data_IF_460126562243
#
_entry.id   IF_460126562243
#
_cell.length_a   1.000
_cell.length_b   1.000
_cell.length_c   1.000
_cell.angle_alpha   90.00
_cell.angle_beta   90.00
_cell.angle_gamma   90.00
#
_symmetry.space_group_name_H-M   'P 1'
#
loop_
_entity.id
_entity.type
_entity.pdbx_description
1 polymer ?
#
# COMPACT_ATOMS: atom_id res chain seq x y z
N UNK A 1 -59.33 8.02 -12.32
CA UNK A 1 -57.92 6.64 -12.46
C UNK A 1 -56.86 7.56 -12.72
N UNK A 2 -56.04 8.35 -12.48
CA UNK A 2 -55.01 8.90 -13.23
C UNK A 2 -53.81 8.51 -13.26
N UNK A 3 -53.00 7.74 -14.21
CA UNK A 3 -51.64 7.18 -13.83
C UNK A 3 -50.88 8.25 -13.46
N UNK A 4 -50.03 7.65 -12.21
CA UNK A 4 -48.81 8.35 -12.15
C UNK A 4 -47.83 8.10 -12.75
N UNK A 5 -47.14 9.31 -13.50
CA UNK A 5 -45.75 8.84 -14.21
C UNK A 5 -44.60 7.92 -13.95
N UNK A 6 -43.84 6.84 -14.77
CA UNK A 6 -42.87 6.28 -13.81
C UNK A 6 -41.73 6.84 -14.22
N UNK A 7 -41.55 7.29 -12.80
CA UNK A 7 -40.17 7.81 -12.95
C UNK A 7 -38.94 6.94 -13.70
N UNK A 8 -38.45 7.28 -14.85
CA UNK A 8 -37.31 7.02 -15.09
C UNK A 8 -35.79 6.89 -14.44
N UNK A 9 -35.33 6.24 -14.37
CA UNK A 9 -33.62 6.56 -13.08
C UNK A 9 -32.86 7.26 -14.22
N UNK A 10 -32.40 8.19 -13.14
CA UNK A 10 -30.99 8.82 -12.94
C UNK A 10 -30.92 10.09 -12.52
N UNK A 11 -31.69 10.48 -11.61
CA UNK A 11 -31.28 11.93 -10.71
C UNK A 11 -30.07 11.49 -10.01
N UNK A 12 -29.05 11.15 -10.76
CA UNK A 12 -27.69 10.72 -10.22
C UNK A 12 -26.89 12.27 -9.94
N UNK A 13 -27.35 13.02 -8.58
CA UNK A 13 -26.12 14.33 -8.78
C UNK A 13 -24.72 14.10 -9.38
N UNK A 14 -24.01 15.28 -9.97
CA UNK A 14 -22.87 15.04 -10.36
C UNK A 14 -21.71 14.56 -9.66
N UNK A 15 -20.97 13.26 -9.34
CA UNK A 15 -19.97 13.15 -8.67
C UNK A 15 -18.87 14.25 -7.85
N UNK A 16 -18.97 14.45 -6.68
CA UNK A 16 -18.64 15.98 -6.06
C UNK A 16 -16.67 15.03 -6.16
N UNK A 17 -16.17 16.44 -6.14
CA UNK A 17 -14.52 16.08 -6.14
C UNK A 17 -14.47 16.57 -4.67
N UNK A 18 -13.58 16.11 -3.98
CA UNK A 18 -12.98 16.43 -2.93
C UNK A 18 -11.88 17.35 -3.23
N UNK A 19 -11.65 18.37 -2.95
CA UNK A 19 -10.91 19.73 -3.91
C UNK A 19 -9.53 20.11 -2.82
N UNK A 20 -9.49 19.69 -1.69
CA UNK A 20 -8.79 19.70 -0.80
C UNK A 20 -7.17 19.43 -1.07
N UNK A 21 -5.89 20.42 -0.84
CA UNK A 21 -4.77 19.82 -1.23
C UNK A 21 -4.06 18.91 -0.70
N UNK A 22 -2.69 18.59 -1.36
CA UNK A 22 -2.37 17.47 -0.69
C UNK A 22 -2.55 17.31 0.62
N UNK A 23 -2.46 16.22 1.00
CA UNK A 23 -2.74 16.01 2.55
C UNK A 23 -1.47 15.84 3.26
N UNK A 24 -1.21 15.96 4.10
CA UNK A 24 -0.10 15.72 5.23
C UNK A 24 0.33 14.32 5.86
N UNK A 25 -0.66 13.84 5.81
CA UNK A 25 -0.72 12.31 6.11
C UNK A 25 -1.57 11.84 5.44
N UNK A 26 -1.62 10.68 4.52
CA UNK A 26 -2.32 9.99 3.59
C UNK A 26 -2.00 8.61 4.07
N UNK A 27 -3.43 7.80 4.69
CA UNK A 27 -3.12 6.47 5.03
C UNK A 27 -4.27 5.51 3.68
N UNK A 28 -3.54 4.67 3.09
CA UNK A 28 -3.94 3.51 2.12
C UNK A 28 -4.22 2.29 3.03
N UNK A 29 -5.50 1.45 3.37
CA UNK A 29 -5.40 0.34 3.10
C UNK A 29 -6.04 -0.97 2.37
N UNK A 30 -5.06 -2.20 2.76
CA UNK A 30 -5.45 -2.91 1.46
C UNK A 30 -6.20 -4.32 2.36
N UNK A 31 -7.60 -4.34 2.21
CA UNK A 31 -8.02 -5.46 2.61
C UNK A 31 -8.49 -6.35 1.58
N UNK A 32 -7.90 -7.25 1.27
CA UNK A 32 -7.65 -8.58 1.12
C UNK A 32 -8.47 -9.60 1.54
N UNK A 33 -9.38 -10.41 1.27
CA UNK A 33 -9.86 -11.31 2.26
C UNK A 33 -9.97 -13.15 1.66
N UNK A 34 -8.88 -13.75 2.55
CA UNK A 34 -8.72 -14.89 2.49
C UNK A 34 -9.20 -15.91 3.25
N UNK A 35 -9.17 -16.84 3.05
CA UNK A 35 -9.67 -17.93 3.82
C UNK A 35 -8.67 -18.96 4.12
N UNK A 36 -8.84 -19.58 4.92
CA UNK A 36 -7.18 -20.19 5.50
C UNK A 36 -7.21 -21.72 5.95
N UNK A 37 -7.77 -23.01 5.06
CA UNK A 37 -7.92 -23.90 5.63
C UNK A 37 -7.14 -24.95 5.98
N UNK A 38 -6.50 -24.89 7.66
CA UNK A 38 -5.48 -25.89 7.60
C UNK A 38 -5.59 -26.85 8.55
N UNK A 39 -4.68 -27.84 7.67
CA UNK A 39 -4.52 -29.40 8.36
C UNK A 39 -3.27 -29.91 8.92
N UNK A 40 -3.03 -31.15 9.46
CA UNK A 40 -1.96 -31.15 10.25
C UNK A 40 -0.58 -30.92 9.20
N UNK A 41 -0.34 -31.76 7.87
CA UNK A 41 0.49 -31.55 7.07
C UNK A 41 0.42 -30.51 6.43
N UNK A 42 -0.36 -29.67 5.83
CA UNK A 42 -0.31 -29.05 5.10
C UNK A 42 -1.36 -27.90 5.40
N UNK A 43 -1.57 -26.80 4.32
CA UNK A 43 -2.17 -25.52 4.27
C UNK A 43 -3.49 -25.60 3.09
N UNK A 44 -4.63 -25.05 3.09
CA UNK A 44 -4.89 -24.69 1.37
C UNK A 44 -5.42 -22.80 2.06
N UNK A 45 -4.92 -22.23 1.02
CA UNK A 45 -5.63 -20.73 0.88
C UNK A 45 -6.83 -20.18 -0.16
N UNK A 46 -7.51 -19.87 0.48
CA UNK A 46 -8.76 -19.31 -1.07
C UNK A 46 -8.74 -18.33 -0.77
N UNK A 47 -8.34 -17.34 -2.10
CA UNK A 47 -8.85 -15.54 -2.15
C UNK A 47 -10.16 -15.37 -2.27
N UNK A 48 -11.23 -15.03 -1.66
CA UNK A 48 -12.58 -14.85 -1.48
C UNK A 48 -12.86 -13.42 -2.08
N UNK A 49 -12.03 -12.34 -2.19
CA UNK A 49 -11.75 -11.44 -3.30
C UNK A 49 -10.81 -11.69 -4.08
N UNK A 50 -10.88 -11.34 -5.44
CA UNK A 50 -9.88 -10.96 -6.40
C UNK A 50 -9.18 -10.19 -6.50
N UNK A 51 -9.76 -8.73 -5.80
CA UNK A 51 -8.77 -7.81 -5.41
C UNK A 51 -9.19 -7.23 -4.11
N UNK A 52 -8.29 -6.72 -3.40
CA UNK A 52 -8.69 -5.95 -2.23
C UNK A 52 -9.55 -4.69 -2.09
N UNK A 53 -10.15 -4.29 -1.29
CA UNK A 53 -11.25 -3.11 -0.58
C UNK A 53 -9.78 -2.00 -0.71
N UNK A 54 -9.93 -0.96 -1.17
CA UNK A 54 -9.14 0.11 -0.73
C UNK A 54 -9.86 1.22 -0.44
N UNK A 55 -9.35 1.43 0.97
CA UNK A 55 -9.84 2.60 1.58
C UNK A 55 -8.63 3.47 1.79
N UNK A 56 -8.42 4.42 1.43
CA UNK A 56 -8.13 5.89 1.64
C UNK A 56 -8.20 6.91 2.59
N UNK A 57 -7.80 7.54 3.53
CA UNK A 57 -7.59 8.30 4.82
C UNK A 57 -6.71 9.48 4.79
N UNK A 58 -7.62 10.61 3.85
CA UNK A 58 -6.85 11.79 3.67
C UNK A 58 -6.57 12.52 4.83
N UNK A 59 -5.95 13.51 5.32
CA UNK A 59 -5.52 14.32 6.40
C UNK A 59 -4.99 15.61 5.96
N UNK A 60 -5.90 16.57 5.92
CA UNK A 60 -5.60 17.93 5.70
C UNK A 60 -5.56 18.76 6.33
N UNK A 61 -4.29 19.90 6.43
CA UNK A 61 -4.68 20.75 6.91
C UNK A 61 -4.87 22.13 6.48
N UNK A 62 -5.65 22.62 7.32
CA UNK A 62 -6.90 23.89 6.31
C UNK A 62 -7.11 24.68 7.38
N UNK A 63 -6.90 25.88 6.80
CA UNK A 63 -8.09 27.05 7.69
C UNK A 63 -9.29 27.55 7.76
N UNK A 64 -9.72 28.40 7.98
CA UNK A 64 -11.15 28.06 8.76
C UNK A 64 -12.18 27.92 7.36
N UNK A 65 -11.49 28.95 6.43
CA UNK A 65 -12.94 28.79 5.61
C UNK A 65 -12.58 27.53 4.69
N UNK A 66 -11.84 27.02 4.42
CA UNK A 66 -11.13 25.40 4.25
C UNK A 66 -12.18 24.54 4.94
N UNK A 67 -12.07 24.48 6.46
CA UNK A 67 -12.73 23.67 7.58
C UNK A 67 -14.38 24.19 7.09
N UNK A 68 -14.63 25.19 6.54
CA UNK A 68 -15.88 25.55 6.63
C UNK A 68 -16.95 24.80 5.30
N UNK A 69 -15.38 24.43 4.54
CA UNK A 69 -15.83 24.13 3.06
C UNK A 69 -16.16 22.81 3.02
N UNK A 70 -15.15 22.16 4.03
CA UNK A 70 -15.22 20.69 3.72
C UNK A 70 -16.46 20.16 4.87
N UNK A 71 -17.05 21.30 5.88
CA UNK A 71 -18.23 20.80 6.05
C UNK A 71 -19.80 20.97 5.34
N UNK A 72 -19.53 21.85 4.34
CA UNK A 72 -20.78 22.05 3.67
C UNK A 72 -20.61 20.93 2.58
N UNK A 73 -19.34 20.57 1.94
CA UNK A 73 -19.40 19.15 1.39
C UNK A 73 -19.58 18.25 1.81
N UNK A 74 -19.19 17.87 3.22
CA UNK A 74 -19.72 16.93 3.89
C UNK A 74 -21.10 16.79 4.25
N UNK A 75 -22.25 17.77 4.05
CA UNK A 75 -23.73 17.70 4.10
C UNK A 75 -24.22 17.57 2.71
N UNK A 76 -23.34 18.35 2.33
CA UNK A 76 -24.22 17.94 0.42
C UNK A 76 -24.22 16.58 -0.05
N UNK A 77 -22.87 16.08 -0.03
CA UNK A 77 -22.50 14.48 -0.87
C UNK A 77 -21.94 13.46 0.23
N UNK A 78 -22.42 13.51 1.39
CA UNK A 78 -22.28 12.54 2.40
C UNK A 78 -22.49 10.72 1.87
N UNK A 79 -23.74 10.97 1.32
CA UNK A 79 -23.77 9.39 0.55
C UNK A 79 -23.61 9.18 -0.54
N UNK A 80 -23.15 10.50 -1.33
CA UNK A 80 -23.43 9.84 -2.64
C UNK A 80 -21.97 9.87 -3.05
N UNK A 81 -20.99 9.54 -4.32
CA UNK A 81 -20.27 9.48 -5.30
C UNK A 81 -19.55 10.27 -4.97
N UNK A 82 -17.54 10.35 -4.90
CA UNK A 82 -16.97 11.47 -4.44
C UNK A 82 -16.23 11.19 -5.76
N UNK A 83 -15.25 11.75 -6.14
CA UNK A 83 -14.13 12.44 -6.81
C UNK A 83 -13.05 12.52 -5.90
N UNK A 84 -12.19 11.51 -5.68
CA UNK A 84 -11.08 11.64 -4.74
C UNK A 84 -9.57 11.75 -5.38
N UNK A 85 -8.80 13.01 -5.24
CA UNK A 85 -7.45 12.70 -5.86
C UNK A 85 -6.62 12.15 -5.05
N UNK A 86 -6.03 10.85 -5.90
CA UNK A 86 -4.94 9.98 -4.92
C UNK A 86 -3.75 11.19 -4.57
N UNK A 87 -3.91 11.76 -3.84
CA UNK A 87 -2.83 12.43 -3.65
C UNK A 87 -1.44 11.79 -3.17
N UNK A 88 -1.07 10.53 -2.60
CA UNK A 88 -0.09 9.28 -2.42
C UNK A 88 0.23 8.56 -3.88
N UNK A 89 -0.44 9.32 -4.79
CA UNK A 89 0.19 8.49 -6.39
C UNK A 89 0.38 10.28 -7.22
N UNK A 90 0.74 11.01 -6.69
CA UNK A 90 0.69 12.48 -7.21
C UNK A 90 1.97 12.93 -7.76
N UNK A 91 2.40 12.97 -8.96
CA UNK A 91 3.40 13.31 -9.91
C UNK A 91 3.69 14.46 -9.87
N UNK A 92 4.86 15.03 -10.10
CA UNK A 92 5.30 16.84 -10.71
C UNK A 92 5.31 16.45 -12.45
N UNK A 93 5.10 17.11 -13.06
CA UNK A 93 5.28 16.80 -14.86
C UNK A 93 6.82 17.44 -14.88
N UNK A 94 7.39 16.86 -16.04
CA UNK A 94 8.47 16.92 -16.79
C UNK A 94 8.97 18.41 -17.02
N UNK A 95 7.59 19.36 -17.66
CA UNK A 95 7.96 20.56 -17.96
C UNK A 95 7.24 21.77 -17.31
N UNK A 96 7.06 22.85 -17.73
CA UNK A 96 5.77 23.79 -17.52
C UNK A 96 4.41 23.80 -18.15
N UNK A 97 3.35 24.02 -17.29
CA UNK A 97 2.37 23.84 -18.39
C UNK A 97 1.85 25.37 -18.53
N UNK A 98 1.44 25.03 -19.60
CA UNK A 98 0.56 26.19 -19.77
C UNK A 98 -1.17 26.40 -20.61
N UNK A 99 -1.50 27.01 -19.99
CA UNK A 99 -3.21 27.50 -20.46
C UNK A 99 -3.15 27.02 -22.43
N UNK A 100 -4.12 26.47 -22.45
CA UNK A 100 -4.17 25.82 -24.18
C UNK A 100 -3.38 24.56 -24.59
N UNK A 101 -2.69 24.00 -23.21
CA UNK A 101 -2.11 22.09 -23.10
C UNK A 101 -2.57 21.31 -23.43
N UNK A 102 -2.56 20.60 -24.30
CA UNK A 102 -3.52 19.69 -24.47
C UNK A 102 -3.22 18.16 -23.74
N UNK A 103 -1.49 18.17 -23.43
CA UNK A 103 -0.91 17.10 -23.28
C UNK A 103 -0.23 18.12 -21.92
N UNK A 104 0.11 16.39 -20.76
CA UNK A 104 1.25 17.19 -19.50
C UNK A 104 2.16 15.98 -19.70
N UNK A 105 3.38 16.36 -19.85
CA UNK A 105 4.43 14.86 -19.96
C UNK A 105 4.54 15.15 -18.69
N UNK A 106 4.63 13.49 -18.31
CA UNK A 106 4.67 12.59 -16.97
C UNK A 106 4.76 11.32 -17.06
N UNK A 107 5.49 10.50 -15.91
CA UNK A 107 6.11 9.44 -16.01
C UNK A 107 4.71 8.58 -15.66
N UNK A 108 3.96 8.12 -16.02
CA UNK A 108 2.46 7.45 -15.92
C UNK A 108 2.52 6.16 -15.78
N UNK A 109 3.93 5.62 -15.42
CA UNK A 109 4.45 4.23 -15.35
C UNK A 109 4.67 3.73 -13.42
N UNK A 110 4.32 5.31 -12.85
CA UNK A 110 4.91 5.16 -11.53
C UNK A 110 3.60 5.34 -10.94
N UNK A 111 2.44 5.68 -11.37
CA UNK A 111 1.15 6.26 -10.79
C UNK A 111 0.19 5.23 -11.87
N UNK A 112 -1.56 5.62 -11.13
CA UNK A 112 -2.51 4.70 -11.37
C UNK A 112 -3.41 5.89 -12.43
N UNK A 113 -2.77 6.46 -13.37
CA UNK A 113 -3.37 7.22 -14.15
C UNK A 113 -3.80 6.20 -15.92
N UNK A 114 -5.02 6.41 -16.02
CA UNK A 114 -6.80 5.65 -16.81
C UNK A 114 -7.10 6.42 -18.09
N UNK A 115 -7.01 6.24 -19.08
CA UNK A 115 -7.94 6.52 -20.17
C UNK A 115 -9.38 6.57 -20.33
N UNK A 116 -9.69 7.46 -20.52
CA UNK A 116 -10.73 8.16 -20.01
C UNK A 116 -11.43 8.90 -18.64
N UNK A 117 -10.06 8.64 -17.41
CA UNK A 117 -10.55 9.09 -16.13
C UNK A 117 -10.53 10.13 -16.26
N UNK A 118 -10.26 10.90 -14.38
CA UNK A 118 -9.90 12.09 -14.28
C UNK A 118 -8.80 12.22 -13.61
N UNK A 119 -7.62 13.44 -13.70
CA UNK A 119 -6.50 13.71 -12.95
C UNK A 119 -6.84 14.89 -12.04
N UNK A 120 -6.34 15.37 -10.92
CA UNK A 120 -6.25 16.47 -10.34
C UNK A 120 -5.16 17.22 -10.69
N UNK A 121 -5.38 18.63 -11.13
CA UNK A 121 -4.15 19.70 -10.82
C UNK A 121 -4.35 20.44 -9.77
N UNK A 122 -3.46 20.34 -8.62
CA UNK A 122 -2.86 21.31 -8.34
C UNK A 122 -1.58 22.33 -7.91
N UNK A 123 -2.04 23.20 -8.19
CA UNK A 123 -0.75 24.72 -7.89
C UNK A 123 -0.59 25.06 -6.53
N UNK A 124 1.04 24.75 -5.80
CA UNK A 124 1.27 25.64 -4.89
C UNK A 124 0.56 25.17 -3.28
N UNK A 125 -0.24 23.57 -3.91
CA UNK A 125 -0.92 22.95 -2.61
C UNK A 125 -2.36 24.04 -2.37
N UNK A 126 -2.95 24.27 -3.34
CA UNK A 126 -3.78 25.43 -3.78
C UNK A 126 -5.20 23.85 -4.26
N UNK A 127 -6.56 24.63 -4.03
CA UNK A 127 -7.65 23.58 -4.21
C UNK A 127 -7.13 22.97 -5.98
N UNK A 128 -8.15 21.77 -5.19
CA UNK A 128 -7.44 20.69 -6.89
C UNK A 128 -8.36 21.18 -7.99
N UNK A 129 -8.00 21.57 -8.95
CA UNK A 129 -9.07 21.44 -10.49
C UNK A 129 -8.83 20.23 -11.21
N UNK A 130 -10.36 19.11 -11.70
CA UNK A 130 -10.13 17.86 -12.27
C UNK A 130 -10.01 18.16 -13.84
N UNK A 131 -9.31 17.65 -14.49
CA UNK A 131 -8.93 17.48 -16.19
C UNK A 131 -9.38 16.01 -16.33
N UNK A 132 -10.28 15.93 -17.88
CA UNK A 132 -10.37 14.82 -18.25
C UNK A 132 -9.23 14.35 -18.92
N UNK A 133 -8.65 12.87 -18.57
CA UNK A 133 -7.78 12.42 -19.27
C UNK A 133 -8.35 11.72 -20.95
N UNK A 134 -7.90 12.05 -22.26
CA UNK A 134 -8.55 11.19 -23.17
C UNK A 134 -7.48 10.15 -22.87
N UNK A 135 -6.05 10.16 -23.24
CA UNK A 135 -5.55 9.07 -23.26
C UNK A 135 -4.26 8.92 -22.72
N UNK A 136 -3.38 7.75 -21.61
CA UNK A 136 -2.28 7.63 -21.02
C UNK A 136 -1.27 6.99 -22.15
N UNK A 137 0.25 7.94 -21.74
CA UNK A 137 1.05 6.56 -22.85
C UNK A 137 1.94 7.05 -21.49
N UNK A 138 3.11 6.25 -21.96
CA UNK A 138 4.29 6.21 -20.57
C UNK A 138 4.86 7.24 -20.30
N UNK A 139 5.06 8.26 -21.18
CA UNK A 139 5.57 9.97 -20.68
C UNK A 139 4.97 11.07 -20.65
N UNK A 140 3.34 10.83 -20.77
CA UNK A 140 2.63 12.04 -21.01
C UNK A 140 0.78 11.14 -20.37
N UNK A 141 -0.02 12.34 -20.26
CA UNK A 141 -1.52 12.27 -20.62
C UNK A 141 -2.03 13.48 -21.26
N UNK A 142 -2.63 12.40 -22.08
CA UNK A 142 -3.16 13.46 -23.22
C UNK A 142 -4.42 13.78 -22.68
N UNK A 143 -4.93 15.01 -22.69
CA UNK A 143 -5.99 15.79 -21.91
C UNK A 143 -7.03 16.13 -23.40
N UNK A 144 -8.58 14.94 -22.46
CA UNK A 144 -9.56 15.30 -23.39
C UNK A 144 -10.00 17.11 -23.82
N UNK A 145 -9.67 18.00 -23.12
CA UNK A 145 -10.05 19.31 -23.21
C UNK A 145 -8.99 20.01 -22.99
N UNK A 146 -8.59 20.74 -23.43
CA UNK A 146 -7.05 22.19 -23.38
C UNK A 146 -7.44 23.05 -22.36
N UNK A 147 -6.36 22.86 -21.30
CA UNK A 147 -6.02 23.62 -19.81
C UNK A 147 -6.32 25.06 -20.30
N UNK A 148 -7.52 25.33 -19.19
CA UNK A 148 -7.79 26.81 -19.04
C UNK A 148 -8.00 27.41 -17.97
N UNK A 149 -8.90 27.50 -17.04
CA UNK A 149 -9.04 28.06 -15.62
C UNK A 149 -9.03 27.03 -14.86
N UNK A 150 -7.91 26.20 -14.66
CA UNK A 150 -6.77 25.24 -13.95
C UNK A 150 -5.94 25.38 -13.53
N UNK A 151 -5.06 26.55 -14.52
CA UNK A 151 -3.70 27.20 -13.84
C UNK A 151 -4.20 28.78 -13.62
N UNK A 152 -3.58 29.47 -12.37
CA UNK A 152 -3.41 30.08 -12.00
C UNK A 152 -2.92 31.93 -12.86
N UNK A 153 -2.32 31.24 -13.71
CA UNK A 153 -1.22 32.14 -14.54
C UNK A 153 -1.31 31.53 -16.13
N UNK A 154 -1.20 32.14 -17.06
CA UNK A 154 -0.89 31.53 -18.44
C UNK A 154 0.06 30.33 -18.52
N UNK A 155 0.87 30.64 -17.88
CA UNK A 155 2.40 29.19 -18.34
C UNK A 155 2.69 29.15 -15.96
N UNK A 156 2.82 28.17 -15.77
CA UNK A 156 3.14 28.32 -14.61
C UNK A 156 4.04 26.70 -14.55
N UNK A 157 5.34 26.92 -14.02
CA UNK A 157 6.29 26.59 -13.63
C UNK A 157 6.24 24.78 -12.74
N UNK A 158 6.29 23.93 -13.55
CA UNK A 158 6.65 22.12 -13.17
C UNK A 158 6.56 21.82 -11.76
N UNK A 159 7.42 22.51 -11.01
CA UNK A 159 7.73 22.64 -9.85
C UNK A 159 6.81 22.66 -8.42
N UNK A 160 5.85 23.77 -9.27
CA UNK A 160 5.01 24.16 -8.41
C UNK A 160 3.64 23.26 -8.90
N UNK A 161 3.62 22.53 -9.53
CA UNK A 161 2.79 21.64 -10.08
C UNK A 161 2.48 20.51 -9.17
N UNK A 162 1.80 19.68 -9.03
CA UNK A 162 1.25 18.04 -8.37
C UNK A 162 0.14 17.62 -9.14
N UNK A 163 0.10 16.63 -9.96
CA UNK A 163 -0.80 16.20 -10.71
C UNK A 163 -0.99 14.50 -10.07
N UNK A 164 -2.64 13.84 -9.37
CA UNK A 164 -2.65 13.38 -9.28
C UNK A 164 -3.74 12.70 -9.39
N UNK A 165 -4.15 11.05 -9.78
CA UNK A 165 -5.52 10.49 -10.65
C UNK A 165 -6.38 11.06 -9.48
N UNK A 166 -7.96 11.14 -10.10
CA UNK A 166 -8.63 10.99 -9.52
C UNK A 166 -9.99 9.32 -9.21
N UNK A 167 -10.30 9.24 -8.57
CA UNK A 167 -10.91 7.49 -8.61
C UNK A 167 -11.95 8.12 -7.80
N UNK A 168 -13.19 7.42 -8.17
CA UNK A 168 -14.54 7.71 -8.37
C UNK A 168 -14.51 6.84 -6.06
N UNK A 169 -15.00 7.16 -5.18
CA UNK A 169 -15.04 6.74 -4.13
C UNK A 169 -16.42 6.98 -3.28
N UNK A 170 -16.65 6.19 -1.77
CA UNK A 170 -17.42 6.72 -0.77
C UNK A 170 -17.34 6.74 0.42
N UNK A 171 -17.53 7.54 1.01
CA UNK A 171 -17.34 8.21 2.26
C UNK A 171 -17.36 6.47 3.20
N UNK A 172 -16.15 6.39 3.97
CA UNK A 172 -16.53 5.30 4.96
C UNK A 172 -16.95 5.56 6.28
N UNK A 173 -16.58 7.13 6.76
CA UNK A 173 -16.83 7.56 7.87
C UNK A 173 -17.26 8.76 7.93
N UNK A 174 -17.45 9.50 9.10
CA UNK A 174 -17.91 10.75 8.91
C UNK A 174 -16.73 11.28 8.78
N UNK A 175 -16.99 13.09 8.00
CA UNK A 175 -15.71 13.89 7.59
C UNK A 175 -15.39 14.47 9.47
N UNK A 176 -14.23 14.35 9.75
CA UNK A 176 -14.12 14.66 11.30
C UNK A 176 -13.06 16.19 11.19
N UNK A 177 -13.27 17.17 11.90
CA UNK A 177 -12.76 18.33 11.81
C UNK A 177 -12.71 18.68 13.09
N UNK A 178 -10.67 18.48 13.48
CA UNK A 178 -10.31 19.07 14.80
C UNK A 178 -9.63 20.29 14.53
N UNK A 179 -10.14 20.99 15.33
CA UNK A 179 -9.77 22.50 15.61
C UNK A 179 -8.61 22.64 16.16
N UNK A 180 -7.44 23.29 15.55
CA UNK A 180 -6.46 23.32 16.66
C UNK A 180 -6.02 24.81 17.56
N UNK A 181 -6.53 25.99 16.80
CA UNK A 181 -6.81 27.35 17.06
C UNK A 181 -7.85 27.95 16.00
N UNK A 182 -8.33 29.11 16.46
CA UNK A 182 -9.54 29.87 15.28
C UNK A 182 -9.29 30.02 14.15
N UNK A 183 -7.80 30.12 13.55
CA UNK A 183 -7.69 29.61 11.99
C UNK A 183 -7.22 28.33 11.56
N UNK A 184 -6.83 27.47 11.98
CA UNK A 184 -6.12 26.28 12.15
C UNK A 184 -6.52 24.99 12.24
N UNK A 185 -6.85 24.23 11.49
CA UNK A 185 -7.46 22.77 11.92
C UNK A 185 -6.99 21.87 11.13
N UNK A 186 -7.60 20.22 11.49
CA UNK A 186 -7.40 19.36 10.81
C UNK A 186 -8.43 18.81 10.36
N UNK A 187 -8.43 18.56 9.01
CA UNK A 187 -10.02 17.60 8.09
C UNK A 187 -9.27 16.50 8.04
N UNK A 188 -10.14 15.26 8.52
CA UNK A 188 -9.43 13.69 8.10
C UNK A 188 -10.74 13.29 7.50
N UNK A 189 -10.81 12.54 6.22
CA UNK A 189 -11.72 12.05 5.29
C UNK A 189 -11.12 10.94 4.87
N UNK A 190 -12.07 9.59 5.28
CA UNK A 190 -12.19 8.13 4.72
C UNK A 190 -12.93 8.13 3.84
N UNK A 191 -12.25 7.23 2.68
CA UNK A 191 -12.72 6.65 1.65
C UNK A 191 -12.75 5.93 1.18
N UNK A 192 -13.66 4.45 0.91
CA UNK A 192 -13.20 3.49 0.36
C UNK A 192 -13.73 3.32 -1.70
N UNK A 193 -12.75 3.54 -1.90
CA UNK A 193 -12.31 3.19 -3.49
C UNK A 193 -13.12 2.44 -4.45
N UNK A 194 -13.73 2.49 -5.49
CA UNK A 194 -15.37 2.22 -6.17
C UNK A 194 -14.56 0.88 -6.87
N UNK A 195 -13.55 1.05 -7.61
CA UNK A 195 -12.48 0.70 -8.71
C UNK A 195 -11.46 0.37 -8.29
N UNK A 196 -10.95 -0.73 -8.61
CA UNK A 196 -9.60 -1.10 -8.57
C UNK A 196 -8.54 -1.34 -9.27
N UNK A 197 -7.37 -0.75 -9.13
CA UNK A 197 -6.46 -0.93 -10.20
C UNK A 197 -5.92 -2.05 -11.45
N UNK A 198 -5.65 -1.86 -12.51
CA UNK A 198 -5.24 -3.19 -12.65
C UNK A 198 -3.33 -3.33 -12.81
N UNK A 199 -2.87 -3.63 -11.69
CA UNK A 199 -1.57 -3.48 -11.35
C UNK A 199 -0.74 -5.12 -11.66
N UNK A 200 0.37 -5.00 -12.58
CA UNK A 200 1.09 -5.95 -13.23
C UNK A 200 2.10 -6.09 -12.19
N UNK A 201 2.17 -7.81 -11.89
CA UNK A 201 3.03 -8.21 -10.83
C UNK A 201 4.25 -7.90 -10.94
N UNK A 202 5.18 -7.37 -10.27
CA UNK A 202 6.67 -7.19 -9.90
C UNK A 202 7.35 -8.10 -10.36
N UNK A 203 8.59 -8.08 -10.90
CA UNK A 203 9.47 -8.91 -11.19
C UNK A 203 10.34 -8.87 -10.20
N UNK A 204 10.54 -9.56 -9.16
CA UNK A 204 11.09 -9.93 -8.21
C UNK A 204 12.25 -11.78 -7.95
N UNK A 205 13.29 -11.29 -7.62
CA UNK A 205 14.46 -12.73 -7.45
C UNK A 205 13.25 -13.80 -6.99
N UNK A 206 14.04 -14.93 -7.25
CA UNK A 206 12.86 -16.22 -7.12
C UNK A 206 13.81 -17.33 -6.52
N UNK A 207 13.63 -17.85 -5.53
CA UNK A 207 14.60 -18.89 -5.27
C UNK A 207 12.80 -20.32 -5.13
N UNK A 208 13.80 -21.45 -5.23
CA UNK A 208 12.80 -22.40 -5.22
C UNK A 208 11.25 -22.01 -6.01
N UNK A 209 11.13 -21.32 -6.63
CA UNK A 209 9.80 -20.94 -7.47
C UNK A 209 9.11 -20.10 -6.77
N UNK A 210 9.66 -19.54 -5.85
CA UNK A 210 8.64 -18.33 -5.17
C UNK A 210 9.21 -17.21 -5.32
N UNK A 211 9.30 -15.80 -5.24
CA UNK A 211 9.48 -14.51 -5.07
C UNK A 211 10.66 -14.26 -3.48
N UNK A 212 11.15 -13.44 -3.80
CA UNK A 212 11.92 -13.50 -2.13
C UNK A 212 12.06 -11.43 -2.29
N UNK A 213 11.59 -11.64 -1.50
CA UNK A 213 11.39 -10.25 -0.58
C UNK A 213 12.98 -9.55 -0.31
N UNK A 214 13.25 -8.47 -0.75
CA UNK A 214 15.15 -8.57 -0.28
C UNK A 214 14.88 -6.75 0.20
N UNK A 215 13.62 -6.17 0.70
CA UNK A 215 13.88 -4.94 1.05
C UNK A 215 13.82 -4.75 2.44
N UNK A 216 15.38 -4.49 3.14
CA UNK A 216 15.49 -4.46 4.93
C UNK A 216 13.72 -3.65 5.91
N UNK A 217 13.54 -4.15 6.73
CA UNK A 217 12.60 -4.18 7.54
C UNK A 217 13.50 -2.71 8.42
N UNK A 218 12.69 -1.42 8.22
CA UNK A 218 13.87 -0.37 8.59
C UNK A 218 12.85 -0.48 10.73
N UNK A 219 13.86 -0.29 10.98
CA UNK A 219 13.64 -0.72 12.48
C UNK A 219 13.80 0.95 13.44
N UNK A 220 12.70 1.09 13.72
CA UNK A 220 11.95 2.53 14.44
C UNK A 220 11.64 1.88 15.87
N UNK A 221 11.61 0.99 16.05
CA UNK A 221 11.01 0.02 17.01
C UNK A 221 11.34 -1.07 17.12
N UNK A 222 11.80 -1.99 18.26
CA UNK A 222 12.15 -3.54 18.53
C UNK A 222 10.97 -4.06 17.39
N UNK A 223 12.09 -4.83 16.88
CA UNK A 223 11.01 -6.11 15.63
C UNK A 223 10.64 -7.28 16.94
N UNK A 224 9.68 -7.60 17.18
CA UNK A 224 9.23 -9.12 17.87
C UNK A 224 9.10 -9.67 16.76
N UNK A 225 9.57 -10.84 17.11
CA UNK A 225 9.54 -12.26 16.41
C UNK A 225 8.84 -13.39 17.68
N UNK A 226 7.39 -13.98 17.00
CA UNK A 226 6.85 -15.15 18.36
C UNK A 226 7.24 -16.51 17.57
N UNK A 227 7.18 -17.41 18.15
CA UNK A 227 7.81 -18.67 17.68
C UNK A 227 7.18 -19.46 18.03
N UNK A 228 6.06 -19.98 17.01
CA UNK A 228 4.66 -21.09 18.20
C UNK A 228 4.57 -22.47 17.02
N UNK A 229 4.50 -23.12 17.88
CA UNK A 229 3.72 -24.44 17.32
C UNK A 229 2.33 -24.88 17.98
N UNK A 230 1.14 -25.15 17.15
CA UNK A 230 0.37 -25.12 17.46
C UNK A 230 -0.40 -26.33 18.13
N UNK A 231 -0.14 -26.59 19.23
CA UNK A 231 -0.44 -27.79 20.12
C UNK A 231 -1.51 -27.58 20.93
N UNK A 232 -2.33 -29.32 21.21
CA UNK A 232 -3.53 -29.56 22.06
C UNK A 232 -3.07 -29.93 23.57
N UNK A 233 -3.64 -29.19 24.83
CA UNK A 233 -3.48 -29.80 25.76
C UNK A 233 -4.16 -30.58 26.24
N UNK A 234 -4.18 -32.03 26.75
CA UNK A 234 -5.28 -32.92 26.88
C UNK A 234 -4.97 -33.00 28.22
N UNK A 235 -5.72 -32.63 29.16
CA UNK A 235 -5.37 -32.70 30.40
C UNK A 235 -6.90 -33.40 30.75
N UNK A 236 -7.20 -35.06 31.66
CA UNK A 236 -7.98 -35.67 32.11
C UNK A 236 -8.49 -35.74 33.64
N UNK A 237 -7.57 -34.82 34.06
CA UNK A 237 -7.61 -34.49 35.92
C UNK A 237 -6.88 -35.45 36.59
N UNK A 238 -7.21 -36.39 36.11
CA UNK A 238 -6.32 -37.44 36.86
C UNK A 238 -4.68 -38.43 36.71
N UNK A 239 -4.07 -37.74 35.71
CA UNK A 239 -3.34 -38.24 34.72
C UNK A 239 -2.53 -36.89 34.47
N UNK A 240 -0.91 -36.96 34.05
CA UNK A 240 -0.39 -36.06 33.62
C UNK A 240 -0.72 -35.50 32.09
N UNK A 241 -0.70 -33.86 32.20
CA UNK A 241 -1.13 -33.48 30.59
C UNK A 241 -0.49 -33.80 29.80
N UNK A 242 -0.98 -34.51 28.52
CA UNK A 242 -0.22 -34.43 27.19
C UNK A 242 -0.27 -33.79 26.48
N UNK A 243 0.98 -33.40 25.82
CA UNK A 243 0.82 -32.27 24.71
C UNK A 243 0.78 -32.54 23.05
N UNK A 244 0.01 -32.69 22.43
CA UNK A 244 -0.35 -33.01 20.80
C UNK A 244 -0.15 -31.64 20.31
N UNK A 245 0.60 -32.06 19.29
CA UNK A 245 0.73 -30.78 18.05
C UNK A 245 -0.67 -31.22 17.33
N UNK A 246 -1.05 -29.84 17.36
CA UNK A 246 -2.02 -30.18 16.11
C UNK A 246 -1.44 -29.57 14.39
N UNK A 247 -0.27 -29.38 14.28
CA UNK A 247 0.39 -29.23 13.06
C UNK A 247 1.79 -29.77 13.56
N UNK A 248 2.19 -30.37 11.97
CA UNK A 248 3.81 -30.35 12.08
C UNK A 248 4.99 -29.46 11.56
N UNK A 249 4.59 -28.42 11.17
CA UNK A 249 4.90 -26.98 11.14
C UNK A 249 5.39 -25.90 12.69
N UNK A 250 6.03 -25.15 12.51
CA UNK A 250 6.34 -24.28 13.37
C UNK A 250 6.15 -23.00 12.79
N UNK A 251 5.65 -22.54 13.33
CA UNK A 251 5.37 -20.99 13.14
C UNK A 251 5.95 -20.17 13.52
N UNK A 252 6.35 -18.91 12.74
CA UNK A 252 7.28 -17.80 12.94
C UNK A 252 6.13 -16.29 12.73
N UNK A 253 5.84 -15.71 13.57
CA UNK A 253 5.47 -14.13 13.37
C UNK A 253 6.37 -13.67 13.54
N UNK A 254 6.25 -12.24 12.42
CA UNK A 254 6.89 -10.92 12.41
C UNK A 254 6.16 -9.92 12.10
N UNK A 255 6.36 -8.57 12.94
CA UNK A 255 6.01 -7.55 12.70
C UNK A 255 7.32 -6.56 11.49
N UNK A 256 6.83 -6.42 10.10
CA UNK A 256 7.93 -5.75 9.08
C UNK A 256 7.55 -4.81 8.73
N UNK A 257 8.41 -3.89 9.17
CA UNK A 257 7.92 -2.20 8.84
C UNK A 257 9.10 -2.23 7.41
N UNK A 258 8.63 -1.84 6.03
CA UNK A 258 9.20 -1.39 4.89
C UNK A 258 9.25 0.39 4.95
N UNK A 259 10.40 1.15 4.30
CA UNK A 259 10.27 1.77 3.84
C UNK A 259 10.29 2.08 1.97
N UNK A 260 9.42 2.75 1.43
CA UNK A 260 9.56 3.03 -0.15
C UNK A 260 9.43 4.94 0.02
N UNK A 261 10.90 5.34 -0.76
CA UNK A 261 10.73 6.36 -0.94
C UNK A 261 10.87 6.75 -1.94
N UNK A 262 10.00 8.15 -2.98
CA UNK A 262 10.40 8.51 -4.10
C UNK A 262 8.98 7.99 -4.81
N UNK A 263 8.37 8.09 -5.77
CA UNK A 263 6.96 7.63 -6.92
C UNK A 263 7.64 6.37 -7.36
N UNK A 264 8.35 6.25 -7.65
CA UNK A 264 9.01 4.43 -8.30
C UNK A 264 8.83 2.96 -7.17
N UNK A 265 9.83 3.55 -6.31
CA UNK A 265 9.71 2.79 -5.45
C UNK A 265 8.40 2.24 -4.10
N UNK A 266 7.30 3.12 -4.14
CA UNK A 266 6.39 3.29 -3.87
C UNK A 266 5.49 2.46 -4.54
N UNK A 267 5.25 2.60 -5.65
CA UNK A 267 4.49 1.92 -6.97
C UNK A 267 5.29 0.28 -7.01
N UNK A 268 6.49 0.40 -6.77
CA UNK A 268 6.65 -0.84 -6.64
C UNK A 268 6.59 -1.76 -5.47
N UNK A 269 6.52 -1.16 -4.23
CA UNK A 269 5.96 -1.68 -3.00
C UNK A 269 4.37 -2.09 -3.24
N UNK A 270 3.78 -0.89 -3.80
CA UNK A 270 2.39 -1.10 -3.64
C UNK A 270 1.99 -2.59 -4.65
N UNK A 271 2.41 -2.42 -6.41
CA UNK A 271 2.25 -3.73 -6.85
C UNK A 271 3.19 -4.91 -6.41
N UNK A 272 3.72 -4.86 -5.60
CA UNK A 272 3.97 -6.25 -4.86
C UNK A 272 3.30 -6.57 -3.68
N UNK A 273 2.36 -5.48 -2.90
CA UNK A 273 1.50 -5.84 -2.33
C UNK A 273 0.17 -6.30 -3.46
N UNK A 274 0.11 -5.76 -3.89
CA UNK A 274 -1.06 -6.32 -4.36
C UNK A 274 -0.92 -8.29 -5.46
N UNK A 275 0.17 -8.39 -5.64
CA UNK A 275 0.48 -9.74 -6.23
C UNK A 275 0.50 -10.74 -4.98
N UNK A 276 0.77 -10.43 -3.52
CA UNK A 276 0.47 -11.51 -2.73
C UNK A 276 -0.90 -11.92 -2.36
N UNK A 277 -1.85 -10.87 -2.59
CA UNK A 277 -3.55 -11.12 -1.97
C UNK A 277 -3.41 -11.72 -0.58
N UNK A 278 -2.61 -10.45 0.44
CA UNK A 278 -2.41 -10.92 1.41
C UNK A 278 -1.80 -12.35 1.63
N UNK A 279 -2.92 -13.50 2.41
CA UNK A 279 -2.38 -14.83 3.09
C UNK A 279 -2.54 -15.96 1.81
N UNK A 280 -2.96 -15.66 0.78
CA UNK A 280 -2.89 -16.24 -0.65
C UNK A 280 -1.35 -17.73 -0.91
N UNK A 281 -0.58 -15.59 -1.36
CA UNK A 281 0.85 -15.88 -1.73
C UNK A 281 1.56 -16.22 -0.78
N UNK A 282 2.60 -16.72 -1.12
CA UNK A 282 3.77 -17.29 -0.41
C UNK A 282 5.22 -16.76 -1.30
N UNK A 283 6.15 -15.95 -0.36
CA UNK A 283 7.51 -15.07 -0.88
C UNK A 283 8.20 -15.59 0.42
N UNK A 284 9.85 -15.90 0.38
CA UNK A 284 10.78 -15.25 1.02
C UNK A 284 11.34 -14.38 1.11
N UNK A 285 11.26 -14.28 2.93
CA UNK A 285 11.23 -13.09 3.92
C UNK A 285 12.69 -13.48 4.64
N UNK A 286 14.06 -12.37 4.49
CA UNK A 286 15.20 -12.60 4.97
C UNK A 286 14.87 -12.50 6.32
N UNK A 287 15.06 -13.20 7.31
CA UNK A 287 15.20 -12.40 9.26
C UNK A 287 16.01 -11.29 9.05
N UNK A 288 17.06 -11.09 8.50
CA UNK A 288 17.59 -9.70 8.23
C UNK A 288 19.20 -9.74 9.52
N UNK A 289 19.01 -11.32 10.18
CA UNK A 289 19.64 -11.17 11.28
C UNK A 289 20.59 -11.81 10.92
N UNK A 290 21.72 -11.51 12.02
CA UNK A 290 23.12 -12.81 11.48
C UNK A 290 22.82 -13.50 12.25
N UNK A 291 22.08 -15.03 11.92
CA UNK A 291 21.72 -16.34 11.85
C UNK A 291 22.11 -16.90 10.77
N UNK A 292 23.08 -17.12 9.78
CA UNK A 292 23.79 -17.51 9.46
C UNK A 292 25.61 -16.76 9.02
N UNK A 293 26.55 -17.38 9.76
CA UNK A 293 27.83 -16.59 9.62
C UNK A 293 28.64 -17.43 8.92
N UNK A 294 29.33 -16.75 7.99
CA UNK A 294 30.27 -17.58 7.06
C UNK A 294 31.02 -17.89 7.87
N UNK A 295 31.90 -19.07 7.94
CA UNK A 295 32.89 -19.55 8.48
C UNK A 295 34.47 -18.86 7.97
N UNK A 296 34.16 -19.54 6.79
CA UNK A 296 35.38 -19.33 5.76
C UNK A 296 35.20 -18.71 4.50
N UNK A 297 35.66 -17.21 4.22
CA UNK A 297 35.61 -16.77 2.74
C UNK A 297 34.85 -17.21 1.49
N UNK A 298 34.51 -16.97 0.87
CA UNK A 298 33.94 -17.65 -0.20
C UNK A 298 34.71 -16.93 -1.52
N UNK A 299 35.05 -17.55 -2.26
CA UNK A 299 35.67 -17.01 -3.22
C UNK A 299 34.70 -16.92 -4.89
N UNK A 300 34.92 -16.36 -6.06
CA UNK A 300 34.25 -16.94 -7.15
C UNK A 300 34.75 -17.79 -7.17
N UNK A 301 33.52 -18.53 -7.64
CA UNK A 301 33.69 -20.42 -8.26
C UNK A 301 33.24 -21.14 -6.73
N UNK A 302 33.01 -20.61 -5.73
CA UNK A 302 32.72 -21.28 -4.63
C UNK A 302 31.17 -22.03 -4.90
N UNK A 303 31.34 -23.52 -5.42
CA UNK A 303 29.94 -24.20 -4.72
C UNK A 303 29.12 -24.51 -3.86
N UNK A 304 29.86 -24.35 -2.47
CA UNK A 304 29.89 -24.72 -1.20
C UNK A 304 30.12 -23.68 -0.10
N UNK A 305 29.28 -23.17 0.51
CA UNK A 305 29.34 -22.00 1.66
C UNK A 305 29.30 -23.27 3.08
N UNK A 306 30.85 -22.94 3.86
CA UNK A 306 30.38 -23.43 5.43
C UNK A 306 30.35 -22.38 6.26
N UNK A 307 29.07 -22.58 7.47
CA UNK A 307 28.35 -21.74 7.86
C UNK A 307 28.69 -22.01 9.18
N UNK A 308 28.93 -21.07 10.46
CA UNK A 308 28.80 -21.78 11.64
C UNK A 308 27.74 -22.03 12.24
N UNK A 309 27.98 -22.73 13.40
CA UNK A 309 26.48 -23.50 13.96
C UNK A 309 25.92 -22.77 15.01
N UNK A 310 24.61 -22.38 14.87
CA UNK A 310 24.14 -20.83 15.70
C UNK A 310 23.56 -21.58 17.16
N UNK A 311 23.15 -22.99 17.46
CA UNK A 311 23.40 -23.77 18.60
C UNK A 311 24.30 -25.12 18.45
N UNK A 312 24.88 -25.64 19.28
CA UNK A 312 24.88 -26.81 20.04
C UNK A 312 24.69 -28.21 20.24
N UNK A 313 23.52 -27.38 20.36
CA UNK A 313 22.37 -28.22 20.46
C UNK A 313 22.18 -29.65 19.30
N UNK A 314 23.14 -30.66 19.90
CA UNK A 314 23.18 -31.96 19.87
C UNK A 314 21.84 -32.78 20.54
N UNK A 315 20.86 -32.74 19.02
CA UNK A 315 19.84 -34.02 19.03
C UNK A 315 20.56 -35.18 18.58
N UNK A 316 21.36 -35.92 18.97
CA UNK A 316 21.93 -37.01 18.73
C UNK A 316 20.57 -37.37 17.38
N UNK A 317 20.77 -37.07 16.03
CA UNK A 317 20.34 -38.48 15.43
C UNK A 317 21.69 -39.52 15.08
N UNK A 318 21.14 -40.90 15.55
CA UNK A 318 22.19 -41.58 15.80
C UNK A 318 22.93 -41.74 14.29
N UNK A 319 24.27 -41.70 14.33
CA UNK A 319 25.38 -41.87 13.12
C UNK A 319 25.25 -42.79 11.99
N UNK A 320 24.53 -42.22 10.80
CA UNK A 320 24.24 -42.71 9.65
C UNK A 320 25.77 -42.22 8.82
N UNK A 321 26.34 -43.51 8.33
CA UNK A 321 27.75 -43.27 7.73
C UNK A 321 28.10 -42.94 7.26
N UNK A 322 29.57 -41.84 7.09
CA UNK A 322 30.33 -40.65 6.33
C UNK A 322 30.16 -40.21 5.05
N UNK A 323 29.49 -41.01 4.20
CA UNK A 323 28.96 -40.27 3.21
C UNK A 323 27.36 -39.47 2.62
N UNK A 324 26.77 -39.20 3.57
CA UNK A 324 25.80 -38.10 3.39
C UNK A 324 26.09 -36.62 4.23
N UNK A 325 27.04 -35.72 3.51
CA UNK A 325 26.65 -34.39 3.87
C UNK A 325 26.06 -33.86 2.54
N UNK A 326 24.21 -34.02 2.57
CA UNK A 326 23.58 -33.87 2.03
C UNK A 326 23.24 -32.66 2.46
N UNK A 327 22.60 -31.08 1.83
CA UNK A 327 21.69 -30.15 1.64
C UNK A 327 21.38 -29.85 3.37
N UNK A 328 21.48 -28.58 4.20
CA UNK A 328 20.35 -28.16 4.65
C UNK A 328 19.19 -27.70 3.62
N UNK A 329 17.66 -28.37 4.18
CA UNK A 329 16.85 -27.41 3.57
C UNK A 329 16.17 -26.28 4.30
N UNK A 330 17.26 -25.12 3.54
CA UNK A 330 16.31 -24.01 4.29
C UNK A 330 14.97 -23.95 4.36
N UNK A 331 13.92 -24.57 4.83
CA UNK A 331 12.92 -24.87 5.12
C UNK A 331 12.46 -23.34 4.98
N UNK A 332 11.83 -22.41 3.78
CA UNK A 332 11.04 -21.04 4.46
C UNK A 332 9.96 -21.63 4.88
N UNK A 333 9.89 -20.70 6.07
CA UNK A 333 8.45 -20.63 6.90
C UNK A 333 7.85 -19.43 6.86
N UNK A 334 6.44 -19.38 6.74
CA UNK A 334 5.50 -18.09 6.45
C UNK A 334 5.26 -17.52 7.66
N UNK A 335 5.36 -16.31 7.19
CA UNK A 335 5.23 -15.13 7.87
C UNK A 335 3.83 -14.32 8.05
N UNK A 336 2.92 -13.39 8.86
CA UNK A 336 1.57 -13.41 8.62
C UNK A 336 1.50 -12.28 8.03
N UNK A 337 1.32 -11.03 7.64
CA UNK A 337 1.87 -9.92 7.42
C UNK A 337 0.14 -9.03 7.85
N UNK A 338 0.14 -8.12 9.05
CA UNK A 338 -0.50 -7.58 9.01
C UNK A 338 0.41 -5.86 8.49
N UNK A 339 -0.15 -5.21 7.50
CA UNK A 339 0.53 -4.13 6.94
C UNK A 339 -0.70 -3.21 7.16
N UNK A 340 0.27 -2.35 8.13
CA UNK A 340 -0.16 -0.72 8.69
C UNK A 340 0.47 0.41 8.30
N UNK A 341 0.40 1.06 6.83
CA UNK A 341 1.03 2.18 6.01
C UNK A 341 0.44 3.41 6.80
N UNK A 342 1.75 3.77 7.65
CA UNK A 342 1.14 5.24 7.89
C UNK A 342 2.49 6.66 7.11
N UNK A 343 2.34 7.16 6.12
CA UNK A 343 2.97 8.21 5.72
C UNK A 343 3.37 9.41 6.30
N UNK A 344 4.09 9.43 6.71
CA UNK A 344 4.11 11.10 7.47
C UNK A 344 5.59 11.42 6.90
N UNK A 345 5.05 12.85 6.33
CA UNK A 345 5.65 13.92 5.47
C UNK A 345 6.45 14.76 6.81
N UNK A 346 7.87 15.28 6.75
CA UNK A 346 8.43 15.53 7.66
C UNK A 346 8.25 16.52 7.21
N UNK A 347 8.33 18.01 7.82
CA UNK A 347 8.15 19.30 7.88
C UNK A 347 8.98 20.10 8.69
N UNK A 348 10.18 20.27 8.27
CA UNK A 348 10.79 21.14 9.80
C UNK A 348 10.26 22.52 10.32
N UNK A 349 10.60 22.93 11.40
CA UNK A 349 10.26 24.43 12.25
C UNK A 349 10.17 25.30 10.88
N UNK A 350 10.93 25.34 9.45
CA UNK A 350 11.24 26.29 8.80
C UNK A 350 10.62 25.98 7.29
N UNK A 351 9.65 25.38 7.20
CA UNK A 351 8.60 25.12 6.39
C UNK A 351 9.29 24.84 5.35
N UNK A 352 10.83 24.15 4.82
CA UNK A 352 11.87 23.60 3.90
C UNK A 352 11.62 22.12 3.41
N UNK A 353 11.32 22.06 2.32
CA UNK A 353 11.64 20.62 1.94
C UNK A 353 13.28 20.08 1.85
N UNK A 354 13.76 19.15 3.03
CA UNK A 354 14.84 19.11 3.02
C UNK A 354 15.17 17.45 2.34
N UNK A 355 16.01 17.63 1.31
CA UNK A 355 16.05 16.23 0.70
C UNK A 355 17.29 15.53 1.82
N UNK A 356 16.84 14.37 1.73
CA UNK A 356 17.61 13.38 1.95
C UNK A 356 17.53 12.00 1.18
#
# INVERSE_FOLDING_TARGET
>A
MIGRPMYAGSDASPPVLWPFPAAQEITEVLEWRTDVLTSRAGEQRIALRPRPREIITLRHRLDALGMARAAELARAGFADEWQVPLWHMALQPGSDLAQGATEILIDTGVSDFRSGGLAAIAVDGGAAAPVAIASVQSDRLTLAEQLALQLPSPTVAARRITVAPIRAAVSTSAIEISRRRQGDGTVTASFMLRDAPDLATPVLPTYLGRPVQTDPSVVRRPLSASLRRAVEYVDNGFGPVVVEPMRDVFERGEATTLKAQGPTARWTLRRWLWSIRSRQASFWLPTWGNELQVRAAMTSGSAMMRVAPVSTSGIQRTPVAADDIQDCPLAGRRGEIIAHYRWVEYVDDAGRHVRA
#
